data_IF_590768933435
#
_entry.id   IF_590768933435
#
_cell.length_a   1.000
_cell.length_b   1.000
_cell.length_c   1.000
_cell.angle_alpha   90.00
_cell.angle_beta   90.00
_cell.angle_gamma   90.00
#
_symmetry.space_group_name_H-M   'P 1'
#
loop_
_entity.id
_entity.type
_entity.pdbx_description
1 polymer ?
#
# COMPACT_ATOMS: atom_id res chain seq x y z
N UNK A 1 4.86 -15.23 -2.12
CA UNK A 1 5.73 -14.01 -1.02
C UNK A 1 5.40 -14.69 0.62
N UNK A 2 5.67 -15.56 0.71
CA UNK A 2 5.54 -15.62 2.24
C UNK A 2 6.78 -15.15 3.34
N UNK A 3 7.53 -15.28 3.03
CA UNK A 3 8.77 -14.52 3.80
C UNK A 3 9.37 -13.05 3.78
N UNK A 4 8.02 -12.69 3.36
CA UNK A 4 8.05 -10.49 3.69
C UNK A 4 9.60 -10.74 2.62
N UNK A 5 10.10 -11.06 1.94
CA UNK A 5 11.64 -10.06 0.64
C UNK A 5 11.13 -9.47 -0.07
N UNK A 6 9.91 -9.00 -0.35
CA UNK A 6 9.59 -8.42 -1.47
C UNK A 6 10.46 -7.23 -1.96
N UNK A 7 11.18 -6.08 -1.06
CA UNK A 7 11.82 -5.12 -1.03
C UNK A 7 13.54 -5.59 -1.61
N UNK A 8 14.26 -6.31 -0.89
CA UNK A 8 15.06 -7.34 -1.13
C UNK A 8 15.46 -7.71 -2.57
N UNK A 9 13.80 -8.35 -3.23
CA UNK A 9 13.86 -8.74 -4.39
C UNK A 9 13.98 -8.04 -5.63
N UNK A 10 13.61 -6.70 -4.93
CA UNK A 10 13.52 -5.60 -6.00
C UNK A 10 14.32 -5.02 -6.01
N UNK A 11 15.80 -4.89 -4.86
CA UNK A 11 16.88 -4.09 -4.71
C UNK A 11 17.59 -5.05 -5.69
N UNK A 12 17.94 -6.31 -5.48
CA UNK A 12 18.47 -7.53 -6.26
C UNK A 12 18.48 -7.83 -7.67
N UNK A 13 17.01 -7.28 -8.42
CA UNK A 13 17.23 -7.43 -9.13
C UNK A 13 17.49 -6.28 -10.07
N UNK A 14 16.91 -4.41 -9.59
CA UNK A 14 17.96 -3.48 -10.17
C UNK A 14 19.90 -3.76 -10.34
N UNK A 15 19.74 -4.16 -9.09
CA UNK A 15 21.84 -4.68 -8.93
C UNK A 15 21.97 -5.07 -10.12
N UNK A 16 21.29 -6.47 -10.61
CA UNK A 16 21.28 -7.08 -11.70
C UNK A 16 20.98 -7.04 -12.82
N UNK A 17 20.09 -6.53 -12.91
CA UNK A 17 19.45 -5.84 -14.78
C UNK A 17 19.77 -4.51 -15.00
N UNK A 18 19.89 -3.72 -13.87
CA UNK A 18 19.79 -1.92 -14.24
C UNK A 18 18.40 -1.61 -13.59
N UNK A 19 18.48 -0.58 -13.34
CA UNK A 19 17.01 0.52 -12.65
C UNK A 19 15.73 0.23 -14.06
N UNK A 20 16.55 -0.53 -15.10
CA UNK A 20 15.05 -0.77 -16.43
C UNK A 20 15.34 -1.81 -16.71
N UNK A 21 14.18 -3.03 -16.87
CA UNK A 21 14.39 -4.38 -16.93
C UNK A 21 13.25 -5.10 -17.84
N UNK A 22 13.15 -5.65 -18.42
CA UNK A 22 11.93 -6.65 -18.63
C UNK A 22 11.81 -8.14 -17.90
N UNK A 23 10.35 -8.35 -17.40
CA UNK A 23 10.07 -9.63 -16.99
C UNK A 23 8.56 -10.51 -16.95
N UNK A 24 8.37 -11.17 -16.82
CA UNK A 24 7.27 -11.65 -16.75
C UNK A 24 6.60 -11.48 -15.39
N UNK A 25 5.87 -10.69 -15.09
CA UNK A 25 4.95 -10.50 -13.22
C UNK A 25 3.63 -11.01 -13.37
N UNK A 26 2.98 -11.64 -12.32
CA UNK A 26 1.99 -12.43 -12.27
C UNK A 26 1.70 -13.02 -13.78
N UNK A 27 2.14 -13.72 -14.07
CA UNK A 27 1.54 -13.78 -15.69
C UNK A 27 1.91 -13.08 -17.10
N UNK A 28 1.81 -11.67 -16.57
CA UNK A 28 2.06 -10.47 -17.60
C UNK A 28 3.59 -9.85 -18.41
N UNK A 29 3.76 -9.68 -19.26
CA UNK A 29 4.74 -9.39 -19.71
C UNK A 29 5.08 -7.85 -19.02
N UNK A 30 5.66 -7.45 -18.26
CA UNK A 30 6.13 -6.38 -17.35
C UNK A 30 7.25 -5.41 -17.42
N UNK A 31 7.65 -4.59 -18.03
CA UNK A 31 8.71 -3.44 -17.56
C UNK A 31 9.02 -2.89 -16.02
N UNK A 32 9.68 -3.43 -15.70
CA UNK A 32 10.27 -2.79 -14.44
C UNK A 32 10.63 -1.70 -14.50
N UNK A 33 10.61 -0.56 -13.87
CA UNK A 33 11.65 0.88 -13.76
C UNK A 33 11.69 0.95 -12.30
N UNK A 34 12.99 1.81 -12.00
CA UNK A 34 13.24 2.20 -10.63
C UNK A 34 14.22 3.52 -10.32
N UNK A 35 13.80 4.18 -9.43
CA UNK A 35 14.73 5.50 -9.18
C UNK A 35 13.36 6.41 -9.24
N UNK A 36 13.95 7.93 -8.72
CA UNK A 36 13.75 9.27 -9.15
C UNK A 36 13.25 9.26 -10.50
N UNK A 37 13.95 9.03 -11.34
CA UNK A 37 13.28 9.50 -13.13
C UNK A 37 11.95 8.79 -12.91
N UNK A 38 12.07 7.01 -12.60
CA UNK A 38 10.75 6.02 -12.80
C UNK A 38 9.74 6.97 -12.34
N UNK A 39 10.04 7.44 -11.33
CA UNK A 39 8.69 7.99 -10.26
C UNK A 39 8.00 9.39 -10.89
N UNK A 40 8.88 9.75 -11.61
CA UNK A 40 8.28 11.64 -12.42
C UNK A 40 7.86 10.58 -13.70
N UNK A 41 8.81 9.50 -14.33
CA UNK A 41 7.58 9.47 -15.57
C UNK A 41 6.55 8.67 -14.82
N UNK A 42 6.02 8.06 -14.56
CA UNK A 42 4.84 7.09 -13.73
C UNK A 42 3.61 8.66 -13.21
N UNK A 43 4.69 9.62 -12.79
CA UNK A 43 3.44 10.69 -12.21
C UNK A 43 2.97 11.61 -13.01
N UNK A 44 3.89 11.92 -14.15
CA UNK A 44 3.38 12.77 -14.94
C UNK A 44 3.11 12.61 -16.29
N UNK A 45 3.07 11.47 -16.69
CA UNK A 45 2.95 10.53 -17.85
C UNK A 45 0.75 10.70 -17.45
N UNK A 46 0.21 11.25 -19.19
CA UNK A 46 -0.89 11.04 -18.77
C UNK A 46 -1.63 9.58 -20.16
N UNK A 47 -0.31 9.11 -20.22
CA UNK A 47 -0.80 7.65 -20.94
C UNK A 47 -0.33 6.07 -20.77
N UNK A 48 0.24 6.70 -19.17
CA UNK A 48 0.08 5.42 -18.04
C UNK A 48 -1.24 5.16 -16.84
N UNK A 49 -2.34 4.02 -17.26
CA UNK A 49 -3.12 3.77 -16.54
C UNK A 49 -2.77 2.59 -15.37
N UNK A 50 -3.62 2.75 -14.02
CA UNK A 50 -3.13 1.87 -12.87
C UNK A 50 -3.97 1.06 -13.27
N UNK A 51 -3.40 -0.25 -13.59
CA UNK A 51 -3.59 -1.81 -13.71
C UNK A 51 -3.61 -2.04 -12.34
N UNK A 52 -4.52 -3.02 -11.81
CA UNK A 52 -4.14 -3.94 -10.32
C UNK A 52 -4.23 -5.18 -10.64
N UNK A 53 -3.91 -6.55 -10.68
CA UNK A 53 -4.45 -7.61 -10.49
C UNK A 53 -5.49 -7.60 -9.75
N UNK A 54 -6.86 -8.98 -10.30
CA UNK A 54 -7.66 -9.18 -9.60
C UNK A 54 -8.01 -9.31 -8.38
N UNK A 55 -6.70 -10.05 -7.67
CA UNK A 55 -6.83 -10.44 -6.36
C UNK A 55 -6.79 -8.70 -5.64
N UNK A 56 -6.71 -7.87 -6.61
CA UNK A 56 -6.83 -6.24 -5.48
C UNK A 56 -8.32 -6.02 -5.41
N UNK A 57 -8.87 -6.22 -6.43
CA UNK A 57 -10.93 -5.76 -6.51
C UNK A 57 -10.93 -7.25 -5.71
N UNK A 58 -11.13 -8.16 -5.48
CA UNK A 58 -11.41 -9.38 -4.60
C UNK A 58 -10.93 -8.58 -3.13
N UNK A 59 -10.11 -7.95 -2.84
CA UNK A 59 -9.94 -7.69 -1.35
C UNK A 59 -10.46 -6.56 -1.22
N UNK A 60 -10.32 -5.52 -2.20
CA UNK A 60 -10.69 -4.05 -1.58
C UNK A 60 -12.29 -3.60 -2.19
N UNK A 61 -12.94 -4.79 -2.91
CA UNK A 61 -14.02 -4.37 -3.85
C UNK A 61 -14.16 -4.20 -5.18
N UNK A 62 -15.37 -3.76 -5.60
CA UNK A 62 -14.89 -3.03 -7.26
C UNK A 62 -14.73 -1.61 -6.82
N UNK A 63 -14.64 -0.64 -8.22
CA UNK A 63 -14.44 1.17 -8.12
C UNK A 63 -13.69 1.27 -6.61
N UNK A 64 -12.88 0.38 -6.24
CA UNK A 64 -11.74 0.93 -5.15
C UNK A 64 -10.85 2.45 -5.85
N UNK A 65 -10.16 3.01 -4.72
CA UNK A 65 -9.41 4.36 -4.92
C UNK A 65 -8.25 3.65 -5.81
N UNK A 66 -7.90 2.82 -6.10
CA UNK A 66 -6.72 2.48 -6.76
C UNK A 66 -7.27 1.62 -8.25
N UNK A 67 -8.44 1.19 -8.57
CA UNK A 67 -9.23 1.08 -10.20
C UNK A 67 -9.79 2.06 -10.25
N UNK A 68 -10.12 3.08 -9.55
CA UNK A 68 -10.90 4.40 -10.45
C UNK A 68 -9.91 5.60 -11.30
N UNK A 69 -10.21 5.78 -12.05
CA UNK A 69 -9.12 6.99 -12.99
C UNK A 69 -10.02 8.45 -12.83
N UNK A 70 -9.36 9.60 -13.22
CA UNK A 70 -9.44 10.80 -13.69
C UNK A 70 -10.53 11.37 -12.87
N UNK A 71 -11.98 11.98 -12.97
CA UNK A 71 -12.19 12.64 -12.07
C UNK A 71 -12.84 11.95 -10.79
N UNK A 72 -13.10 10.54 -11.20
CA UNK A 72 -13.40 9.28 -10.22
C UNK A 72 -12.41 9.31 -9.51
N UNK A 73 -11.68 9.10 -9.45
CA UNK A 73 -10.37 8.97 -8.82
C UNK A 73 -10.50 10.53 -7.92
N UNK A 74 -10.15 11.79 -8.38
CA UNK A 74 -10.13 12.83 -7.54
C UNK A 74 -11.41 13.01 -6.91
N UNK A 75 -12.48 12.93 -7.59
CA UNK A 75 -13.74 12.87 -6.13
C UNK A 75 -13.68 12.04 -5.04
N UNK A 76 -13.11 10.55 -5.53
CA UNK A 76 -13.07 9.52 -4.01
C UNK A 76 -11.90 9.65 -3.31
N UNK A 77 -10.82 10.12 -4.17
CA UNK A 77 -9.66 10.70 -2.96
C UNK A 77 -10.33 12.17 -2.09
N UNK A 78 -11.06 12.77 -2.97
CA UNK A 78 -11.37 14.28 -2.14
C UNK A 78 -12.11 14.23 -0.81
N UNK A 79 -13.02 12.87 -1.34
CA UNK A 79 -14.10 12.58 -0.01
C UNK A 79 -12.90 11.71 1.06
N UNK A 80 -12.09 10.76 0.58
CA UNK A 80 -11.59 10.36 1.66
C UNK A 80 -10.72 11.65 2.36
N UNK A 81 -9.64 12.49 1.83
CA UNK A 81 -8.94 13.36 2.40
C UNK A 81 -9.74 13.92 3.33
N UNK A 82 -10.90 14.08 3.44
CA UNK A 82 -11.65 14.48 4.92
C UNK A 82 -11.79 13.75 5.91
N UNK A 83 -11.41 13.00 5.87
CA UNK A 83 -11.21 11.58 6.96
C UNK A 83 -9.39 11.48 7.18
N UNK A 84 -8.53 12.23 6.63
CA UNK A 84 -6.96 11.99 7.41
C UNK A 84 -6.91 13.32 6.84
N UNK A 85 -7.29 14.55 7.73
CA UNK A 85 -7.09 15.97 8.33
C UNK A 85 -6.14 15.52 9.12
N UNK A 86 -5.28 16.35 9.92
CA UNK A 86 -4.48 16.52 10.63
C UNK A 86 -5.38 16.31 12.07
N UNK A 87 -6.04 17.11 12.38
CA UNK A 87 -7.38 17.06 13.53
C UNK A 87 -7.83 15.63 13.73
N UNK A 88 -8.36 14.82 13.03
CA UNK A 88 -9.19 14.03 12.76
C UNK A 88 -7.86 12.99 13.07
N UNK A 89 -6.60 12.74 12.53
CA UNK A 89 -5.81 11.78 12.71
C UNK A 89 -5.05 11.78 14.09
N UNK A 90 -5.07 12.83 14.71
CA UNK A 90 -4.74 13.19 16.05
C UNK A 90 -6.04 12.33 16.67
N UNK A 91 -7.47 12.50 16.52
CA UNK A 91 -8.41 12.06 17.54
C UNK A 91 -8.34 10.18 17.16
N UNK A 92 -8.15 9.89 16.30
CA UNK A 92 -7.43 8.20 15.70
C UNK A 92 -6.85 8.16 16.57
N UNK A 93 -5.00 8.59 16.59
CA UNK A 93 -4.63 8.39 17.57
C UNK A 93 -4.93 7.87 19.17
N UNK A 94 -5.61 8.89 19.29
CA UNK A 94 -5.55 8.87 20.60
C UNK A 94 -6.88 7.92 21.64
N UNK A 95 -7.16 7.30 20.50
CA UNK A 95 -8.73 6.42 20.27
C UNK A 95 -7.86 5.21 20.07
N UNK A 96 -6.60 4.89 19.79
CA UNK A 96 -5.63 3.85 19.33
C UNK A 96 -4.91 3.52 20.23
N UNK A 97 -4.67 4.54 21.12
CA UNK A 97 -4.09 4.33 21.85
C UNK A 97 -4.55 3.86 23.31
N UNK A 98 -5.71 4.68 23.22
CA UNK A 98 -6.79 4.19 24.73
C UNK A 98 -7.14 2.60 24.66
N UNK A 99 -7.44 2.28 23.22
CA UNK A 99 -8.29 0.83 23.31
C UNK A 99 -6.14 -0.10 23.44
N UNK A 100 -5.56 -0.09 22.88
CA UNK A 100 -4.07 -0.53 23.12
C UNK A 100 -4.02 -0.60 24.86
N UNK A 101 -3.83 0.44 25.71
CA UNK A 101 -3.91 0.19 26.85
C UNK A 101 -5.03 -0.55 27.74
N UNK A 102 -6.41 -0.57 26.94
CA UNK A 102 -7.05 -1.17 27.72
C UNK A 102 -7.00 -2.80 27.53
N UNK A 103 -6.42 -2.97 26.23
CA UNK A 103 -6.20 -4.25 25.88
C UNK A 103 -4.98 -4.72 26.52
N UNK A 104 -3.54 -4.13 27.36
CA UNK A 104 -2.84 -4.71 27.69
C UNK A 104 -3.17 -4.44 29.22
N UNK A 105 -3.81 -3.92 29.84
CA UNK A 105 -4.42 -4.16 31.31
C UNK A 105 -5.39 -5.20 31.02
N UNK A 106 -6.45 -5.64 30.27
CA UNK A 106 -7.00 -6.61 30.27
C UNK A 106 -6.97 -8.14 30.13
N UNK A 107 -5.51 -8.08 29.01
CA UNK A 107 -5.07 -9.33 28.62
C UNK A 107 -4.03 -9.74 28.53
N UNK A 108 -2.55 -8.65 28.96
CA UNK A 108 -1.61 -8.75 29.06
C UNK A 108 -0.91 -8.81 30.66
N UNK A 109 -0.93 -7.80 31.09
CA UNK A 109 -0.76 -7.88 32.51
C UNK A 109 -0.54 -9.39 33.31
N UNK A 110 0.22 -9.19 34.32
CA UNK A 110 0.51 -10.16 34.63
C UNK A 110 0.66 -12.06 34.59
N UNK A 111 0.56 -11.80 32.73
CA UNK A 111 0.58 -13.18 32.69
C UNK A 111 2.02 -13.15 31.91
N UNK A 112 2.80 -14.50 32.36
CA UNK A 112 4.23 -14.52 31.94
C UNK A 112 4.50 -14.99 30.29
N UNK A 113 3.11 -15.16 30.21
CA UNK A 113 2.86 -15.38 28.24
C UNK A 113 2.08 -15.11 27.43
N UNK A 114 2.08 -14.09 26.43
CA UNK A 114 0.77 -13.73 25.89
C UNK A 114 0.95 -14.28 24.24
N UNK A 115 -0.41 -14.61 23.63
CA UNK A 115 -0.50 -14.84 22.40
C UNK A 115 -0.69 -13.80 21.76
N UNK A 116 -0.12 -13.12 20.82
CA UNK A 116 0.06 -12.21 19.70
C UNK A 116 -0.68 -12.69 18.53
N UNK A 117 -1.76 -12.08 18.02
CA UNK A 117 -1.76 -12.47 16.63
C UNK A 117 -0.94 -11.96 15.60
#
# INVERSE_FOLDING_TARGET
MRANTAEKWFEDRVNKYGPISKLTLFGTPTVFIHGQAANKFVFTSNTLNNQQPTSVQTLLGKRNLLEVSDEDHKRLRGALMAFLKPEVLKQYVGNMDREIKKHFEMHWQGKQTVTVC
#
